data_IF_816999962361
#
_entry.id   IF_816999962361
#
_cell.length_a   1.000
_cell.length_b   1.000
_cell.length_c   1.000
_cell.angle_alpha   90.00
_cell.angle_beta   90.00
_cell.angle_gamma   90.00
#
_symmetry.space_group_name_H-M   'P 1'
#
loop_
_entity.id
_entity.type
_entity.pdbx_description
1 polymer ?
#
# COMPACT_ATOMS: atom_id res chain seq x y z
N UNK A 1 -7.17 -16.51 9.02
CA UNK A 1 -7.35 -15.41 8.32
C UNK A 1 -6.69 -15.04 8.11
N UNK A 2 -6.96 -14.72 6.70
CA UNK A 2 -5.99 -14.46 5.29
C UNK A 2 -6.19 -12.95 5.17
N UNK A 3 -5.00 -12.45 5.51
CA UNK A 3 -5.07 -10.85 5.79
C UNK A 3 -3.39 -10.58 4.30
N UNK A 4 -4.20 -9.31 3.86
CA UNK A 4 -2.84 -8.34 2.97
C UNK A 4 -2.19 -7.92 3.44
N UNK A 5 -1.48 -7.27 3.45
CA UNK A 5 -0.45 -6.48 4.38
C UNK A 5 0.43 -5.90 3.63
N UNK A 6 0.57 -3.88 3.05
CA UNK A 6 0.92 -3.11 2.61
C UNK A 6 2.02 -2.53 3.34
N UNK A 7 3.44 -2.41 3.39
CA UNK A 7 4.54 -1.67 3.67
C UNK A 7 4.56 -0.59 2.94
N UNK A 8 4.50 0.59 3.12
CA UNK A 8 4.98 1.72 3.07
C UNK A 8 6.19 2.30 3.50
N UNK A 9 7.27 2.85 2.84
CA UNK A 9 8.39 3.40 3.15
C UNK A 9 8.25 4.67 2.24
N UNK A 10 9.35 5.72 3.24
CA UNK A 10 9.35 6.79 2.60
C UNK A 10 8.46 7.67 3.82
N UNK A 11 9.70 9.27 3.95
CA UNK A 11 9.00 10.31 4.59
C UNK A 11 7.47 10.46 4.83
N UNK A 12 6.69 10.48 3.67
CA UNK A 12 5.51 10.79 3.56
C UNK A 12 4.40 8.87 3.91
N UNK A 13 5.25 7.48 4.50
CA UNK A 13 4.47 6.85 4.99
C UNK A 13 3.37 6.78 5.46
N UNK A 14 3.36 7.79 6.94
CA UNK A 14 2.37 8.26 7.15
C UNK A 14 0.94 8.32 6.74
N UNK A 15 1.24 9.59 6.27
CA UNK A 15 0.12 10.43 5.51
C UNK A 15 -0.40 9.25 4.26
N UNK A 16 0.56 8.72 3.27
CA UNK A 16 0.25 8.32 2.39
C UNK A 16 -0.52 6.60 3.27
N UNK A 17 -0.35 5.81 3.86
CA UNK A 17 -0.96 4.63 4.31
C UNK A 17 -2.62 5.33 4.78
N UNK A 18 -2.72 6.44 5.58
CA UNK A 18 -3.94 7.02 6.20
C UNK A 18 -4.63 7.48 4.53
N UNK A 19 -3.68 7.59 3.41
CA UNK A 19 -5.02 8.34 2.63
C UNK A 19 -5.09 6.61 1.45
N UNK A 20 -4.54 5.52 1.62
CA UNK A 20 -4.37 4.18 0.75
C UNK A 20 -6.32 3.78 2.16
N UNK A 21 -6.09 3.62 3.19
CA UNK A 21 -7.22 3.37 3.61
C UNK A 21 -8.54 3.84 3.65
N UNK A 22 -8.15 5.53 3.21
CA UNK A 22 -9.48 6.27 2.94
C UNK A 22 -10.40 5.75 1.53
N UNK A 23 -9.50 4.80 0.56
CA UNK A 23 -9.95 4.16 -0.31
C UNK A 23 -11.25 3.84 -0.36
N UNK A 24 -12.52 4.36 -0.85
CA UNK A 24 -13.74 3.52 -0.76
C UNK A 24 -13.69 2.17 -1.18
N UNK A 25 -14.52 1.40 -0.22
CA UNK A 25 -13.87 -0.49 -0.91
C UNK A 25 -12.89 -1.04 0.03
N UNK A 26 -11.98 -0.23 0.74
CA UNK A 26 -10.40 -0.78 1.69
C UNK A 26 -11.00 -0.23 2.98
N UNK A 27 -10.98 -1.67 3.83
CA UNK A 27 -10.94 -1.74 5.14
C UNK A 27 -9.61 -1.93 5.84
N UNK A 28 -9.10 -1.69 7.07
CA UNK A 28 -7.74 -2.23 7.47
C UNK A 28 -7.39 -1.10 8.59
N UNK A 29 -6.51 -1.37 9.24
CA UNK A 29 -5.93 -0.80 10.10
C UNK A 29 -3.83 -0.45 9.95
N UNK A 30 -3.30 0.56 10.45
CA UNK A 30 -1.96 0.40 10.25
C UNK A 30 -1.19 0.47 11.47
N UNK A 31 0.11 0.52 11.67
CA UNK A 31 0.72 0.41 12.57
C UNK A 31 2.19 1.04 12.00
N UNK A 32 2.86 2.09 12.70
CA UNK A 32 4.53 2.40 11.95
C UNK A 32 5.30 1.35 12.31
N UNK A 33 5.90 0.98 11.76
CA UNK A 33 7.47 0.19 11.94
C UNK A 33 8.22 0.78 12.46
N UNK A 34 8.54 0.68 13.60
CA UNK A 34 9.29 1.59 14.32
C UNK A 34 10.81 1.11 14.22
N UNK A 35 11.32 1.97 13.56
CA UNK A 35 13.08 2.01 12.73
C UNK A 35 13.37 0.83 12.37
N UNK A 36 12.92 1.34 10.88
CA UNK A 36 13.52 0.22 9.86
C UNK A 36 15.28 -0.10 10.08
N UNK A 37 16.03 -1.15 9.74
CA UNK A 37 17.55 -0.96 9.85
C UNK A 37 18.12 0.23 8.98
N UNK A 38 17.34 0.87 8.04
CA UNK A 38 18.08 2.28 7.58
C UNK A 38 18.03 3.26 8.51
N UNK A 39 18.42 3.70 9.18
CA UNK A 39 18.53 5.26 9.79
C UNK A 39 17.60 6.28 9.19
N UNK A 40 17.11 6.44 9.68
CA UNK A 40 15.75 7.58 8.81
C UNK A 40 14.81 7.34 8.18
N UNK A 41 14.65 6.11 7.37
CA UNK A 41 13.15 5.86 6.59
C UNK A 41 11.93 5.68 7.60
N UNK A 42 11.19 6.47 7.70
CA UNK A 42 9.84 6.28 8.04
C UNK A 42 8.91 5.12 7.29
N UNK A 43 8.28 3.87 7.85
CA UNK A 43 7.64 2.81 7.23
C UNK A 43 6.71 2.40 7.96
N UNK A 44 5.85 2.35 7.03
CA UNK A 44 3.74 2.21 7.76
C UNK A 44 3.45 0.38 7.29
N UNK A 45 3.09 -0.36 7.66
CA UNK A 45 2.01 -1.44 7.65
C UNK A 45 1.32 -1.05 7.78
N UNK A 46 0.15 -1.10 6.55
CA UNK A 46 -1.41 -1.47 6.66
C UNK A 46 -1.79 -2.55 6.48
N UNK A 47 -2.58 -3.22 7.37
CA UNK A 47 -3.05 -4.38 7.30
C UNK A 47 -4.68 -4.66 6.86
N UNK A 48 -5.07 -4.41 5.68
CA UNK A 48 -6.18 -4.98 4.94
C UNK A 48 -6.47 -5.99 5.12
N UNK A 49 -8.11 -5.31 5.82
CA UNK A 49 -8.61 -6.74 6.46
C UNK A 49 -10.28 -7.30 5.64
N UNK A 50 -10.16 -6.22 4.59
CA UNK A 50 -11.56 -6.14 3.85
C UNK A 50 -11.84 -5.18 2.63
N UNK A 51 -11.59 -5.77 1.13
CA UNK A 51 -11.78 -5.36 0.34
C UNK A 51 -13.53 -5.53 -0.09
N UNK A 52 -14.42 -4.22 -0.40
CA UNK A 52 -15.67 -3.87 -0.65
C UNK A 52 -15.81 -3.39 -1.78
N UNK A 53 -16.30 -4.39 -2.96
CA UNK A 53 -16.43 -4.24 -4.14
C UNK A 53 -16.20 -4.68 -5.12
N UNK A 54 -15.21 -4.49 -6.90
CA UNK A 54 -14.80 -5.32 -7.38
C UNK A 54 -13.01 -4.98 -7.67
N UNK A 55 -12.57 -5.93 -7.06
CA UNK A 55 -11.24 -5.60 -6.86
C UNK A 55 -10.48 -5.03 -8.05
N UNK A 56 -10.81 -5.32 -8.99
CA UNK A 56 -10.03 -4.26 -10.49
C UNK A 56 -10.12 -2.59 -9.70
N UNK A 57 -11.16 -2.00 -9.87
CA UNK A 57 -11.12 -0.64 -9.40
C UNK A 57 -10.90 -0.02 -8.14
N UNK A 58 -10.51 -1.24 -7.52
CA UNK A 58 -9.63 -1.27 -5.86
C UNK A 58 -8.68 -0.90 -6.76
N UNK A 59 -7.43 -2.28 -7.28
CA UNK A 59 -6.24 -2.39 -8.26
C UNK A 59 -6.10 -0.92 -8.89
N UNK A 60 -7.01 0.10 -9.47
CA UNK A 60 -6.82 1.06 -10.24
C UNK A 60 -6.68 2.31 -9.39
N UNK A 61 -7.54 2.26 -8.17
CA UNK A 61 -7.26 3.24 -7.27
C UNK A 61 -6.27 2.95 -6.26
N UNK A 62 -5.45 2.10 -5.89
CA UNK A 62 -4.13 1.66 -5.09
C UNK A 62 -2.69 2.14 -6.22
N UNK A 63 -3.06 1.94 -7.77
CA UNK A 63 -2.02 2.62 -8.72
C UNK A 63 -2.17 3.83 -8.61
N UNK A 64 -3.27 4.21 -8.51
CA UNK A 64 -3.69 5.38 -8.92
C UNK A 64 -3.25 6.42 -7.64
N UNK A 65 -3.21 6.04 -6.30
CA UNK A 65 -2.85 6.93 -4.97
C UNK A 65 -1.28 6.40 -5.11
N UNK A 66 -0.46 5.16 -5.64
CA UNK A 66 0.61 4.93 -5.81
C UNK A 66 1.80 6.23 -6.38
N UNK A 67 0.93 6.47 -7.48
CA UNK A 67 1.24 7.19 -8.47
C UNK A 67 1.53 8.91 -7.85
N UNK A 68 0.50 9.32 -7.37
CA UNK A 68 0.68 10.52 -6.78
C UNK A 68 1.53 10.42 -5.16
N UNK A 69 1.40 9.53 -4.74
CA UNK A 69 2.25 9.55 -3.56
C UNK A 69 4.17 9.55 -3.87
N UNK A 70 4.14 9.20 -4.91
CA UNK A 70 5.40 8.59 -5.75
C UNK A 70 6.28 10.05 -6.43
N UNK A 71 4.76 10.89 -7.18
CA UNK A 71 5.03 12.19 -7.74
C UNK A 71 5.16 13.41 -6.84
N UNK A 72 4.36 13.38 -6.00
CA UNK A 72 4.36 14.92 -4.83
C UNK A 72 5.40 15.54 -5.37
N UNK A 73 5.52 16.41 -5.79
CA UNK A 73 7.16 17.31 -6.02
C UNK A 73 7.30 18.61 -5.06
N UNK A 74 6.57 18.32 -3.53
CA UNK A 74 6.57 19.45 -2.79
C UNK A 74 6.50 19.37 -1.64
N UNK A 75 6.82 17.98 -0.57
CA UNK A 75 6.62 17.61 0.34
C UNK A 75 7.45 15.65 0.48
N UNK A 76 7.12 15.35 1.78
CA UNK A 76 7.00 13.92 2.07
C UNK A 76 6.65 12.95 1.03
N UNK A 77 7.48 12.13 0.65
CA UNK A 77 7.40 11.13 -0.89
C UNK A 77 7.19 9.81 -0.08
N UNK A 78 6.45 8.69 -0.82
CA UNK A 78 7.07 7.30 -0.66
C UNK A 78 8.23 6.79 -1.92
N UNK A 79 8.80 6.29 -0.96
CA UNK A 79 10.10 5.55 -1.66
C UNK A 79 9.29 3.91 -2.35
N UNK A 80 8.56 3.50 -1.71
CA UNK A 80 8.48 1.90 -1.99
C UNK A 80 7.18 1.59 -1.18
N UNK A 81 6.72 0.60 -1.86
CA UNK A 81 5.46 0.18 -1.45
C UNK A 81 5.31 -1.44 -1.56
N UNK A 82 5.01 -2.60 -0.37
CA UNK A 82 5.28 -4.10 -0.73
C UNK A 82 3.70 -4.02 -0.49
N UNK A 83 3.21 -5.13 -1.32
CA UNK A 83 1.83 -5.82 -1.11
C UNK A 83 2.67 -7.14 -0.39
N UNK A 84 1.50 -7.98 0.02
CA UNK A 84 1.98 -9.10 0.39
C UNK A 84 0.61 -9.44 0.68
N UNK A 85 0.32 -10.67 -0.08
CA UNK A 85 -0.78 -11.03 -0.38
C UNK A 85 -1.50 -12.31 0.47
N UNK A 86 -2.34 -12.69 0.68
CA UNK A 86 -3.00 -13.90 1.23
C UNK A 86 -1.91 -15.07 1.49
N UNK A 87 -1.58 -15.62 0.37
CA UNK A 87 -0.33 -16.85 0.19
C UNK A 87 1.02 -16.26 0.02
N UNK A 88 1.26 -15.25 0.88
CA UNK A 88 3.04 -14.58 1.03
C UNK A 88 3.32 -14.12 -0.52
N UNK A 89 2.76 -14.21 -1.79
CA UNK A 89 3.12 -13.55 -2.65
C UNK A 89 3.37 -12.46 -2.57
N UNK A 90 4.14 -11.54 -2.98
CA UNK A 90 5.23 -10.11 -2.81
C UNK A 90 4.80 -9.78 -4.13
N UNK A 91 4.46 -8.67 -4.08
CA UNK A 91 4.28 -7.24 -5.32
C UNK A 91 4.99 -6.12 -4.84
N UNK A 92 5.91 -5.44 -5.62
CA UNK A 92 6.13 -3.72 -6.13
C UNK A 92 5.42 -3.40 -6.60
N UNK A 93 4.93 -2.22 -6.27
CA UNK A 93 4.01 -1.39 -6.60
C UNK A 93 4.58 -0.06 -7.99
N UNK A 94 5.98 -0.27 -7.74
CA UNK A 94 6.92 0.27 -8.80
C UNK A 94 6.58 -0.56 -10.11
N UNK A 95 6.57 -1.20 -10.60
CA UNK A 95 6.41 -2.12 -11.91
C UNK A 95 5.09 -2.82 -11.71
N UNK A 96 4.64 -2.90 -10.99
CA UNK A 96 2.76 -3.57 -11.02
C UNK A 96 2.10 -2.96 -11.72
N UNK A 97 1.64 -3.77 -12.29
CA UNK A 97 -0.09 -3.46 -13.70
C UNK A 97 -1.03 -3.86 -13.14
N UNK A 98 -2.03 -2.91 -13.10
CA UNK A 98 -3.23 -3.24 -12.35
C UNK A 98 -3.98 -4.57 -12.40
N UNK A 99 -3.78 -5.29 -12.84
CA UNK A 99 -4.04 -7.09 -13.20
C UNK A 99 -3.11 -7.31 -12.12
N UNK A 100 -1.94 -7.27 -11.85
CA UNK A 100 -1.11 -7.56 -10.80
C UNK A 100 -1.59 -7.54 -9.54
N UNK A 101 -1.81 -6.62 -9.36
CA UNK A 101 -2.27 -5.23 -8.07
C UNK A 101 -4.36 -6.63 -7.94
N UNK A 102 -4.77 -6.09 -8.78
CA UNK A 102 -6.17 -7.09 -8.66
C UNK A 102 -5.76 -8.59 -8.28
N UNK A 103 -4.68 -9.26 -8.89
CA UNK A 103 -4.49 -10.98 -8.42
C UNK A 103 -3.85 -11.22 -7.55
N UNK A 104 -3.29 -10.21 -6.87
CA UNK A 104 -2.82 -9.96 -5.18
C UNK A 104 -3.80 -10.20 -4.23
N UNK A 105 -5.19 -9.22 -4.77
CA UNK A 105 -6.25 -8.91 -4.17
C UNK A 105 -7.13 -9.41 -3.83
N UNK A 106 -7.56 -10.65 -4.98
CA UNK A 106 -8.62 -11.43 -5.42
C UNK A 106 -8.00 -12.82 -4.38
N UNK A 107 -6.60 -13.04 -4.45
CA UNK A 107 -6.14 -14.31 -3.50
C UNK A 107 -7.40 -14.65 -1.97
#
# INVERSE_FOLDING_TARGET
>A
MSEIRMAVEGEGAIEATEALLEIPGVSGSWETSGETEREGILATIATIIGVVGGTIAIAEQIRKWYQEYRQRKSGKTIEKVLIVGRNGRRLLLEDASVEEIRQILDE
#
